data_IF_689044143674
#
_entry.id   IF_689044143674
#
_cell.length_a   1.000
_cell.length_b   1.000
_cell.length_c   1.000
_cell.angle_alpha   90.00
_cell.angle_beta   90.00
_cell.angle_gamma   90.00
#
_symmetry.space_group_name_H-M   'P 1'
#
loop_
_entity.id
_entity.type
_entity.pdbx_description
1 polymer ?
#
# COMPACT_ATOMS: atom_id res chain seq x y z
N UNK A 1 21.11 18.85 4.69
CA UNK A 1 19.67 18.52 4.77
C UNK A 1 19.31 16.99 5.01
N UNK A 2 19.58 16.91 6.65
CA UNK A 2 18.58 15.71 7.37
C UNK A 2 18.56 16.39 8.43
N UNK A 3 16.50 15.95 8.84
CA UNK A 3 16.30 15.79 9.47
C UNK A 3 14.89 16.53 9.59
N UNK A 4 14.32 16.34 8.37
CA UNK A 4 12.69 16.70 8.88
C UNK A 4 12.11 15.31 7.47
N UNK A 5 11.32 14.92 8.60
CA UNK A 5 10.45 13.49 8.53
C UNK A 5 9.66 13.79 7.55
N UNK A 6 10.18 13.75 5.77
CA UNK A 6 9.49 13.86 4.52
C UNK A 6 8.48 12.96 4.51
N UNK A 7 7.68 12.48 5.62
CA UNK A 7 6.56 11.48 5.52
C UNK A 7 5.45 11.66 4.19
N UNK A 8 5.04 13.03 4.30
CA UNK A 8 3.80 13.10 3.70
C UNK A 8 3.59 14.49 3.16
N UNK A 9 5.09 14.76 2.56
CA UNK A 9 4.80 16.28 1.94
C UNK A 9 4.96 15.97 0.33
N UNK A 10 3.80 15.11 0.28
CA UNK A 10 3.27 15.40 -1.71
C UNK A 10 3.42 16.72 -1.92
N UNK A 11 3.08 17.60 -1.32
CA UNK A 11 3.34 19.17 -1.69
C UNK A 11 4.28 19.65 -2.75
N UNK A 12 5.73 19.21 -1.78
CA UNK A 12 7.29 19.65 -2.31
C UNK A 12 7.38 18.55 -3.81
N UNK A 13 7.06 17.17 -3.59
CA UNK A 13 7.81 16.63 -4.81
C UNK A 13 6.62 16.24 -5.74
N UNK A 14 5.57 16.44 -5.68
CA UNK A 14 4.62 16.34 -6.71
C UNK A 14 3.26 16.98 -6.77
N UNK A 15 3.39 18.80 -6.78
CA UNK A 15 2.51 19.67 -6.47
C UNK A 15 1.34 19.28 -7.31
N UNK A 16 1.38 18.96 -8.66
CA UNK A 16 0.20 19.29 -9.37
C UNK A 16 -0.69 18.19 -9.06
N UNK A 17 0.03 16.93 -9.04
CA UNK A 17 -0.79 15.85 -8.95
C UNK A 17 -1.40 15.51 -7.37
N UNK A 18 -0.58 16.59 -6.14
CA UNK A 18 -1.17 16.97 -4.72
C UNK A 18 -2.42 17.21 -5.01
N UNK A 19 -2.34 18.49 -5.57
CA UNK A 19 -3.30 19.81 -5.65
C UNK A 19 -4.54 19.00 -6.30
N UNK A 20 -4.91 18.00 -7.33
CA UNK A 20 -5.63 17.39 -7.76
C UNK A 20 -6.10 16.29 -6.42
N UNK A 21 -5.31 15.79 -6.05
CA UNK A 21 -5.90 14.69 -4.92
C UNK A 21 -6.23 15.53 -3.92
N UNK A 22 -6.25 16.68 -3.41
CA UNK A 22 -6.97 17.57 -2.06
C UNK A 22 -7.85 17.64 -2.57
N UNK A 23 -8.13 18.10 -4.38
CA UNK A 23 -9.73 18.16 -4.92
C UNK A 23 -10.72 16.93 -4.39
N UNK A 24 -10.07 15.71 -4.71
CA UNK A 24 -11.17 14.90 -4.64
C UNK A 24 -11.61 14.49 -3.68
N UNK A 25 -10.26 14.54 -2.63
CA UNK A 25 -11.07 14.34 -0.74
C UNK A 25 -11.92 15.45 -0.28
N UNK A 26 -11.31 16.50 -0.84
CA UNK A 26 -12.31 17.90 0.09
C UNK A 26 -13.64 18.07 -0.76
N UNK A 27 -14.20 16.90 -1.92
CA UNK A 27 -14.98 16.91 -3.00
C UNK A 27 -15.92 15.37 -2.43
N UNK A 28 -15.32 14.50 -1.29
CA UNK A 28 -15.71 13.51 -1.56
C UNK A 28 -16.16 12.32 -2.51
N UNK A 29 -15.38 12.85 -3.71
CA UNK A 29 -15.20 12.02 -5.06
C UNK A 29 -14.25 10.65 -5.26
N UNK A 30 -14.07 10.30 -4.08
CA UNK A 30 -12.74 9.23 -4.02
C UNK A 30 -13.21 7.88 -4.71
N UNK A 31 -12.35 7.96 -5.83
CA UNK A 31 -12.64 6.55 -6.73
C UNK A 31 -12.03 5.42 -5.50
N UNK A 32 -12.95 4.26 -6.27
CA UNK A 32 -12.15 2.52 -5.45
C UNK A 32 -10.71 2.72 -6.11
N UNK A 33 -10.17 3.18 -6.66
CA UNK A 33 -8.98 2.63 -7.67
C UNK A 33 -8.60 3.96 -8.15
N UNK A 34 -7.14 3.69 -8.18
CA UNK A 34 -6.00 4.70 -9.15
C UNK A 34 -4.54 4.08 -9.38
N UNK A 35 -4.30 4.36 -10.26
CA UNK A 35 -2.79 3.73 -10.68
C UNK A 35 -1.77 5.23 -10.99
N UNK A 36 -1.03 5.19 -10.04
CA UNK A 36 -0.23 6.03 -9.87
C UNK A 36 1.17 5.77 -10.97
N UNK A 37 1.60 6.72 -11.94
CA UNK A 37 2.47 5.95 -13.13
C UNK A 37 3.26 6.76 -13.09
N UNK A 38 4.65 6.74 -13.99
CA UNK A 38 5.79 7.30 -14.03
C UNK A 38 7.36 6.87 -14.26
N UNK A 39 8.19 7.25 -13.98
CA UNK A 39 9.87 6.94 -14.09
C UNK A 39 9.68 6.27 -12.60
N UNK A 40 10.96 5.83 -12.30
CA UNK A 40 11.56 5.57 -11.05
C UNK A 40 11.89 6.61 -10.43
N UNK A 41 11.98 7.02 -8.83
CA UNK A 41 12.27 7.99 -8.30
C UNK A 41 11.15 9.01 -8.74
N UNK A 42 10.11 9.04 -8.97
CA UNK A 42 9.16 10.15 -9.09
C UNK A 42 7.82 10.54 -8.09
N UNK A 43 8.35 10.00 -6.71
CA UNK A 43 7.70 10.12 -5.95
C UNK A 43 6.44 8.93 -5.62
N UNK A 44 5.93 7.84 -6.96
CA UNK A 44 4.69 7.12 -6.98
C UNK A 44 3.66 7.00 -5.47
N UNK A 45 5.19 6.03 -5.13
CA UNK A 45 4.65 5.19 -3.89
C UNK A 45 4.02 6.12 -2.14
N UNK A 46 5.12 7.42 -2.49
CA UNK A 46 4.95 8.23 -1.42
C UNK A 46 3.64 8.96 -1.43
N UNK A 47 3.41 9.30 -3.03
CA UNK A 47 2.00 9.99 -3.21
C UNK A 47 0.78 9.22 -2.49
N UNK A 48 1.16 7.87 -3.11
CA UNK A 48 -0.13 6.76 -2.74
C UNK A 48 -0.05 6.75 -1.17
N UNK A 49 1.11 6.99 -0.70
CA UNK A 49 1.00 6.42 0.93
C UNK A 49 0.68 7.62 1.28
N UNK A 50 0.80 9.29 1.01
CA UNK A 50 0.61 10.16 1.34
C UNK A 50 -1.23 10.39 1.35
N UNK A 51 -1.64 9.86 0.41
CA UNK A 51 -3.19 10.29 -0.51
C UNK A 51 -3.72 9.26 0.71
N UNK A 52 -3.35 8.00 0.95
CA UNK A 52 -4.06 7.00 1.81
C UNK A 52 -3.79 7.42 3.08
N UNK A 53 -2.66 8.46 3.81
CA UNK A 53 -3.06 9.21 5.51
C UNK A 53 -3.53 10.56 5.13
N UNK A 54 -4.28 10.96 3.87
CA UNK A 54 -4.86 12.31 4.09
C UNK A 54 -6.28 11.62 4.14
N UNK A 55 -6.83 10.53 3.76
CA UNK A 55 -8.27 9.73 3.37
C UNK A 55 -8.54 9.52 4.96
N UNK A 56 -7.81 8.85 5.80
CA UNK A 56 -7.88 8.44 7.07
C UNK A 56 -7.27 9.61 8.33
N UNK A 57 -7.02 10.89 8.38
CA UNK A 57 -6.15 11.72 9.34
C UNK A 57 -7.74 12.32 9.99
N UNK A 58 -7.72 11.95 10.56
CA UNK A 58 -8.30 12.44 12.16
C UNK A 58 -9.20 14.34 12.27
N UNK A 59 -7.72 14.90 12.42
CA UNK A 59 -7.88 16.09 12.37
C UNK A 59 -8.24 17.38 10.89
N UNK A 60 -9.25 17.91 10.82
CA UNK A 60 -9.91 18.69 9.75
C UNK A 60 -8.55 19.14 8.43
N UNK A 61 -7.57 18.82 9.15
CA UNK A 61 -6.42 19.43 8.15
C UNK A 61 -6.47 18.08 6.43
N UNK A 62 -5.88 18.52 5.53
CA UNK A 62 -5.42 17.15 4.64
C UNK A 62 -4.40 15.90 5.21
N UNK A 63 -3.27 16.43 6.03
CA UNK A 63 -2.67 15.59 6.46
C UNK A 63 -1.98 16.44 7.83
N UNK A 64 -2.64 15.93 9.17
CA UNK A 64 -2.16 16.86 10.32
C UNK A 64 -0.49 16.20 10.71
N UNK A 65 -0.18 14.82 10.63
CA UNK A 65 1.03 14.04 11.23
C UNK A 65 1.15 14.01 12.41
N UNK A 66 0.27 14.44 13.03
CA UNK A 66 0.46 14.75 14.70
C UNK A 66 -0.53 13.59 15.16
N UNK A 67 -1.64 13.42 14.60
CA UNK A 67 -2.66 12.33 15.10
C UNK A 67 -2.79 10.81 15.32
N UNK A 68 -3.02 10.09 16.01
CA UNK A 68 -2.73 8.62 15.99
C UNK A 68 -2.79 8.15 14.56
N UNK A 69 -3.88 8.55 13.69
CA UNK A 69 -3.66 7.30 12.80
C UNK A 69 -2.83 8.44 11.91
N UNK A 70 -2.40 9.19 11.38
CA UNK A 70 -1.43 10.11 10.47
C UNK A 70 0.19 9.37 10.95
N UNK A 71 0.54 8.91 12.35
CA UNK A 71 1.67 8.46 13.13
C UNK A 71 1.53 6.96 12.69
N UNK A 72 0.74 6.05 12.74
CA UNK A 72 0.75 5.05 12.18
C UNK A 72 0.66 4.71 10.57
N UNK A 73 -0.02 5.52 10.02
CA UNK A 73 0.58 5.54 8.42
C UNK A 73 2.05 5.47 8.53
N UNK A 74 2.61 6.85 8.88
CA UNK A 74 3.60 7.09 8.81
C UNK A 74 4.84 5.82 9.83
N UNK A 75 4.38 4.86 10.52
CA UNK A 75 5.75 4.14 10.84
C UNK A 75 4.41 2.45 9.85
N UNK A 76 3.88 2.51 8.61
CA UNK A 76 3.66 1.79 8.01
C UNK A 76 2.56 0.52 8.98
N UNK A 77 2.27 0.84 9.66
CA UNK A 77 1.30 0.06 10.65
C UNK A 77 -0.08 0.17 10.72
N UNK A 78 -0.90 1.12 10.49
CA UNK A 78 -1.95 1.52 10.37
C UNK A 78 -3.19 0.67 9.77
N UNK A 79 -4.32 0.59 10.76
CA UNK A 79 -5.36 -0.92 10.84
C UNK A 79 -5.79 -0.52 9.68
N UNK A 80 -6.15 0.48 8.76
CA UNK A 80 -6.69 0.74 7.83
C UNK A 80 -5.46 0.31 6.26
N UNK A 81 -4.24 0.68 6.49
CA UNK A 81 -3.02 0.06 5.45
C UNK A 81 -2.79 -1.28 5.41
N UNK A 82 -3.39 -1.55 3.88
CA UNK A 82 -2.59 -3.17 3.86
C UNK A 82 -1.58 -2.70 2.58
N UNK A 83 -0.27 -3.41 2.88
CA UNK A 83 0.58 -3.20 1.78
C UNK A 83 0.45 -4.32 1.42
N UNK A 84 0.54 -4.82 -0.06
CA UNK A 84 1.39 -5.60 -0.97
C UNK A 84 2.19 -5.25 -2.17
N UNK A 85 3.18 -6.13 -2.08
CA UNK A 85 4.54 -6.19 -2.47
C UNK A 85 4.63 -7.54 -3.10
N UNK A 86 5.52 -7.39 -4.40
CA UNK A 86 6.40 -9.10 -4.95
C UNK A 86 7.02 -9.49 -4.23
N UNK A 87 6.79 -11.13 -3.97
CA UNK A 87 7.82 -11.94 -2.83
C UNK A 87 8.84 -13.03 -3.49
N UNK A 88 9.16 -13.79 -2.84
CA UNK A 88 10.08 -14.58 -3.52
C UNK A 88 9.13 -15.49 -3.08
N UNK A 89 9.55 -16.66 -3.83
CA UNK A 89 8.57 -18.49 -3.93
C UNK A 89 9.43 -19.40 -3.30
N UNK A 90 9.68 -19.86 -2.53
CA UNK A 90 10.09 -21.13 -2.23
C UNK A 90 9.68 -22.12 -3.16
N UNK A 91 10.52 -23.26 -3.62
CA UNK A 91 10.71 -23.63 -4.70
C UNK A 91 9.20 -25.21 -4.22
N UNK A 92 8.89 -25.17 -3.40
CA UNK A 92 7.57 -26.33 -3.09
C UNK A 92 6.18 -25.84 -3.92
N UNK A 93 5.22 -27.33 -3.61
CA UNK A 93 4.52 -27.10 -3.83
C UNK A 93 3.62 -26.43 -2.94
N UNK A 94 3.05 -25.18 -2.98
CA UNK A 94 2.28 -24.11 -1.76
C UNK A 94 0.81 -24.29 -2.51
N UNK A 95 0.16 -24.21 -1.28
CA UNK A 95 -1.02 -25.10 -1.36
C UNK A 95 -1.86 -23.67 -1.29
N UNK A 96 -2.44 -23.31 -2.40
CA UNK A 96 -4.03 -21.83 -2.36
C UNK A 96 -4.25 -21.15 -1.20
N UNK A 97 -3.83 -22.04 -0.27
CA UNK A 97 -4.34 -21.16 1.51
C UNK A 97 -3.22 -20.87 2.20
N UNK A 98 -2.21 -21.68 1.34
CA UNK A 98 -1.01 -21.14 3.19
C UNK A 98 -0.69 -19.50 2.88
N UNK A 99 -0.10 -19.46 3.72
CA UNK A 99 0.19 -18.41 4.75
C UNK A 99 1.33 -17.79 4.13
N UNK A 100 0.97 -16.11 3.37
CA UNK A 100 2.02 -16.04 2.61
C UNK A 100 3.78 -15.63 3.15
N UNK A 101 3.36 -15.86 4.91
CA UNK A 101 4.51 -15.81 5.88
C UNK A 101 5.59 -16.82 5.51
N UNK A 102 4.91 -18.00 5.47
CA UNK A 102 5.50 -19.57 5.57
C UNK A 102 5.75 -19.85 4.42
N UNK A 103 5.39 -18.86 3.24
CA UNK A 103 5.86 -18.83 1.63
C UNK A 103 6.70 -18.47 1.77
N UNK A 104 7.66 -17.15 2.05
CA UNK A 104 8.64 -16.61 1.93
C UNK A 104 9.61 -17.25 3.00
N UNK A 105 9.34 -17.38 4.23
CA UNK A 105 10.24 -18.17 4.84
C UNK A 105 10.18 -16.98 5.97
N UNK A 106 11.24 -17.30 7.31
CA UNK A 106 11.19 -16.47 8.45
C UNK A 106 12.40 -14.94 8.04
N UNK A 107 13.19 -15.79 7.15
CA UNK A 107 14.76 -14.81 6.88
C UNK A 107 13.93 -13.55 5.91
N UNK A 108 12.88 -13.91 5.21
CA UNK A 108 12.50 -13.19 4.06
C UNK A 108 11.26 -12.06 4.58
N UNK A 109 10.46 -13.03 5.73
CA UNK A 109 9.86 -12.36 6.65
C UNK A 109 10.69 -11.20 7.43
N UNK A 110 11.34 -11.48 8.86
CA UNK A 110 12.17 -10.67 8.95
C UNK A 110 12.64 -9.33 8.39
N UNK A 111 13.49 -9.60 6.81
CA UNK A 111 13.40 -8.32 6.14
C UNK A 111 12.57 -7.80 5.56
N UNK A 112 11.35 -8.33 4.95
CA UNK A 112 10.13 -7.41 5.26
C UNK A 112 9.59 -6.39 5.91
N UNK A 113 9.48 -6.81 7.10
CA UNK A 113 9.48 -5.82 8.46
C UNK A 113 10.35 -5.45 8.22
N UNK A 114 11.42 -4.97 8.31
CA UNK A 114 12.89 -4.05 8.25
C UNK A 114 12.42 -2.89 6.57
N UNK A 115 12.14 -3.34 5.65
CA UNK A 115 11.80 -2.78 4.92
C UNK A 115 10.70 -1.81 4.80
N UNK A 116 9.81 -2.46 5.37
CA UNK A 116 8.25 -1.83 5.87
C UNK A 116 8.60 -0.60 6.78
N UNK A 117 9.64 -0.80 7.71
CA UNK A 117 9.82 0.22 8.74
C UNK A 117 10.73 1.49 7.66
N UNK A 118 11.64 1.12 7.35
CA UNK A 118 12.50 1.93 6.17
C UNK A 118 11.92 2.72 5.36
N UNK A 119 10.54 1.91 5.08
CA UNK A 119 9.57 2.89 4.12
C UNK A 119 8.70 4.08 4.95
N UNK A 120 8.59 3.82 6.36
CA UNK A 120 8.10 4.33 6.75
C UNK A 120 8.82 5.93 7.39
N UNK A 121 10.00 5.63 7.42
CA UNK A 121 10.88 6.40 7.82
C UNK A 121 11.35 7.29 6.45
N UNK A 122 11.30 6.89 5.66
CA UNK A 122 11.63 7.35 3.81
C UNK A 122 10.74 6.75 2.88
N UNK A 123 9.39 7.41 2.53
CA UNK A 123 8.83 7.49 1.82
C UNK A 123 9.37 6.82 0.52
N UNK A 124 10.43 7.00 -0.38
CA UNK A 124 11.15 6.83 -1.57
C UNK A 124 11.90 5.70 -1.46
N UNK A 125 12.03 5.40 -0.56
CA UNK A 125 12.77 3.75 0.00
C UNK A 125 12.36 2.84 -0.77
N UNK A 126 12.37 1.93 -1.62
CA UNK A 126 11.84 1.15 -2.32
C UNK A 126 11.62 -0.51 -1.42
N UNK A 127 10.50 -1.44 -1.37
CA UNK A 127 10.64 -2.78 -0.78
C UNK A 127 10.90 -3.40 -1.77
N UNK A 128 12.52 -4.04 -1.71
CA UNK A 128 12.73 -4.74 -3.05
C UNK A 128 13.28 -6.23 -1.90
N UNK A 129 12.79 -7.49 -2.12
CA UNK A 129 12.92 -8.50 -1.30
C UNK A 129 14.42 -9.38 -2.83
N UNK A 130 14.91 -10.03 -2.20
CA UNK A 130 15.84 -10.97 -2.89
C UNK A 130 14.53 -11.79 -3.85
N UNK A 131 15.26 -11.90 -5.14
CA UNK A 131 14.29 -13.20 -5.78
C UNK A 131 12.91 -13.06 -5.90
N UNK A 132 12.61 -11.74 -5.21
CA UNK A 132 10.72 -11.17 -5.46
C UNK A 132 10.66 -10.67 -7.19
N UNK A 133 9.64 -11.80 -7.50
CA UNK A 133 9.61 -11.58 -9.47
C UNK A 133 8.53 -11.41 -9.10
N UNK A 134 7.25 -11.47 -8.65
CA UNK A 134 5.54 -11.67 -8.90
C UNK A 134 5.40 -11.14 -7.24
N UNK A 135 3.64 -10.80 -7.71
CA UNK A 135 2.79 -10.60 -6.36
C UNK A 135 2.28 -11.75 -6.40
N UNK A 136 2.13 -12.69 -5.56
CA UNK A 136 1.67 -13.72 -5.24
C UNK A 136 0.08 -13.78 -5.39
N UNK A 137 -0.47 -14.92 -5.90
CA UNK A 137 -2.03 -15.27 -5.31
C UNK A 137 -2.26 -14.93 -4.25
N UNK A 138 -1.88 -15.67 -3.50
CA UNK A 138 -1.96 -15.99 -2.10
C UNK A 138 -2.08 -14.51 -0.93
N UNK A 139 -1.47 -13.69 -1.25
CA UNK A 139 -1.30 -12.23 -1.15
C UNK A 139 -2.71 -11.75 -1.62
N UNK A 140 -2.86 -12.09 -2.64
CA UNK A 140 -4.41 -11.22 -2.94
C UNK A 140 -5.37 -11.67 -2.13
N UNK A 141 -5.23 -12.94 -2.07
CA UNK A 141 -7.04 -13.68 -1.50
C UNK A 141 -6.72 -13.47 -0.28
N UNK A 142 -5.71 -13.11 0.60
CA UNK A 142 -5.79 -13.09 2.17
C UNK A 142 -5.94 -11.45 2.27
N UNK A 143 -5.66 -10.36 0.96
CA UNK A 143 -6.01 -9.21 1.38
C UNK A 143 -7.39 -8.61 1.22
N UNK A 144 -8.26 -9.96 0.26
CA UNK A 144 -9.58 -9.86 0.03
C UNK A 144 -10.04 -10.22 1.32
N UNK A 145 -9.74 -11.66 1.67
CA UNK A 145 -10.49 -11.68 3.11
C UNK A 145 -10.41 -10.88 4.36
N UNK A 146 -8.95 -10.01 4.61
CA UNK A 146 -8.96 -9.41 5.41
C UNK A 146 -9.93 -7.91 4.81
N UNK A 147 -10.36 -7.51 3.81
CA UNK A 147 -10.86 -6.13 3.37
C UNK A 147 -12.34 -6.25 3.60
N UNK A 148 -13.18 -7.58 3.72
CA UNK A 148 -14.22 -8.01 4.13
C UNK A 148 -14.37 -8.36 5.50
N UNK A 149 -13.37 -8.19 6.28
CA UNK A 149 -14.11 -7.94 7.69
C UNK A 149 -14.46 -6.87 7.78
N UNK A 150 -14.69 -7.07 9.19
CA UNK A 150 -15.15 -5.36 9.82
C UNK A 150 -14.11 -4.76 10.48
N UNK A 151 -14.27 -3.35 9.71
CA UNK A 151 -12.82 -2.71 10.33
C UNK A 151 -13.72 -1.71 11.47
N UNK A 152 -12.28 -0.70 11.75
CA UNK A 152 -13.35 0.40 12.49
C UNK A 152 -13.70 1.13 11.77
N UNK A 153 -14.76 1.88 12.57
CA UNK A 153 -15.88 2.86 11.56
C UNK A 153 -15.69 3.96 11.18
N UNK A 154 -14.46 4.06 10.85
CA UNK A 154 -13.53 5.36 10.12
C UNK A 154 -12.55 5.51 8.84
N UNK A 155 -12.48 6.76 8.49
CA UNK A 155 -11.80 6.66 7.42
C UNK A 155 -11.99 5.39 6.44
N UNK A 156 -10.83 5.03 4.96
CA UNK A 156 -10.62 4.23 4.47
C UNK A 156 -9.84 3.36 4.65
N UNK A 157 -10.40 2.30 4.17
CA UNK A 157 -9.21 0.99 4.03
C UNK A 157 -8.27 0.97 2.25
N UNK A 158 -7.07 1.34 3.23
CA UNK A 158 -6.38 1.62 1.70
C UNK A 158 -5.39 0.48 1.35
N UNK A 159 -5.53 0.06 0.22
CA UNK A 159 -4.86 -1.09 -0.22
C UNK A 159 -3.51 0.20 -0.98
N UNK A 160 -2.17 -0.80 -1.01
CA UNK A 160 -1.28 0.12 -1.64
C UNK A 160 -0.57 -1.27 -1.98
N UNK A 161 -0.90 -1.65 -3.53
CA UNK A 161 0.28 -2.18 -4.46
C UNK A 161 1.44 -1.73 -5.07
N UNK A 162 2.34 -1.90 -4.59
CA UNK A 162 3.90 -1.46 -4.94
C UNK A 162 4.22 -2.35 -6.17
N UNK A 163 4.73 -2.06 -7.05
CA UNK A 163 5.07 -2.45 -8.45
C UNK A 163 4.01 -3.55 -9.39
N UNK A 164 2.84 -2.85 -9.37
CA UNK A 164 2.00 -3.58 -9.72
C UNK A 164 2.12 -4.03 -11.39
N UNK A 165 3.41 -4.17 -11.52
CA UNK A 165 3.43 -4.57 -13.00
C UNK A 165 4.05 -5.87 -12.59
N UNK A 166 4.19 -6.42 -11.24
CA UNK A 166 4.54 -7.98 -11.21
C UNK A 166 3.05 -8.94 -10.97
N UNK A 167 2.30 -7.99 -10.73
CA UNK A 167 0.56 -8.62 -10.86
C UNK A 167 0.08 -9.74 -11.80
N UNK A 168 0.64 -9.45 -13.07
CA UNK A 168 0.37 -10.08 -14.34
C UNK A 168 1.63 -11.29 -15.32
N UNK A 169 2.93 -11.21 -13.99
CA UNK A 169 3.82 -12.04 -13.98
C UNK A 169 3.60 -13.63 -13.86
N UNK A 170 3.87 -14.19 -15.12
CA UNK A 170 2.87 -15.45 -14.81
C UNK A 170 2.25 -15.98 -15.37
N UNK A 171 1.13 -16.77 -14.90
CA UNK A 171 -0.44 -17.21 -15.59
C UNK A 171 -1.23 -15.84 -15.58
N UNK A 172 -0.94 -14.82 -14.71
CA UNK A 172 -1.99 -13.64 -14.55
C UNK A 172 -2.81 -13.80 -13.16
N UNK A 173 -2.56 -15.30 -12.74
CA UNK A 173 -3.48 -15.38 -11.80
C UNK A 173 -3.91 -14.32 -10.26
N UNK A 174 -2.78 -13.65 -10.38
CA UNK A 174 -2.90 -12.48 -8.97
C UNK A 174 -3.98 -11.42 -9.66
N UNK A 175 -3.30 -10.77 -10.71
CA UNK A 175 -4.14 -9.72 -11.22
C UNK A 175 -6.08 -10.31 -11.31
N UNK A 176 -5.86 -11.17 -12.33
CA UNK A 176 -7.65 -11.83 -12.28
C UNK A 176 -8.27 -12.34 -10.80
N UNK A 177 -7.36 -12.35 -9.85
CA UNK A 177 -7.97 -12.66 -8.54
C UNK A 177 -8.14 -11.10 -8.02
N UNK A 178 -7.34 -10.07 -8.15
CA UNK A 178 -7.59 -8.69 -7.82
C UNK A 178 -8.76 -8.18 -8.43
N UNK A 179 -9.11 -8.54 -9.83
CA UNK A 179 -10.46 -7.80 -10.92
C UNK A 179 -11.51 -7.95 -9.70
N UNK A 180 -11.73 -8.56 -9.23
CA UNK A 180 -13.37 -9.35 -8.21
C UNK A 180 -13.40 -8.49 -7.02
N UNK A 181 -12.22 -7.72 -6.57
CA UNK A 181 -12.30 -6.50 -5.65
C UNK A 181 -12.63 -5.53 -6.22
N UNK A 182 -11.58 -4.95 -7.31
CA UNK A 182 -11.87 -3.67 -7.94
C UNK A 182 -13.55 -3.01 -8.92
N UNK A 183 -13.78 -4.81 -8.96
CA UNK A 183 -15.40 -4.35 -9.74
C UNK A 183 -16.29 -4.04 -8.49
N UNK A 184 -16.45 -4.57 -7.53
CA UNK A 184 -17.22 -4.80 -6.40
C UNK A 184 -16.14 -4.60 -4.97
N UNK A 185 -15.57 -3.60 -4.71
CA UNK A 185 -14.86 -3.08 -3.39
C UNK A 185 -16.00 -2.99 -2.08
N UNK A 186 -15.83 -3.61 -0.99
CA UNK A 186 -16.04 -2.74 0.21
C UNK A 186 -16.70 -1.72 0.41
N UNK A 187 -17.47 -0.95 1.20
CA UNK A 187 -17.52 0.08 1.09
C UNK A 187 -16.35 1.05 2.17
N UNK A 188 -16.11 2.04 1.46
CA UNK A 188 -15.15 3.06 1.94
C UNK A 188 -13.52 2.14 1.70
N UNK A 189 -13.69 1.48 0.56
CA UNK A 189 -12.26 0.84 0.35
C UNK A 189 -11.69 1.52 -0.96
#
# INVERSE_FOLDING_TARGET
>A
MAGETMIFDAAHYQPDVWKRIKKIIASNRVGSAYLFSGPEGSGKEATALAMGAALNCQNNATICGTCSSCLRFASMQHEHLHVVVPLPRKKESIDKDTDVLVIIGDKNAALLTDLLQKKGEDPFQKIKLPQAKRILINSIRELRKKLYLKSVDYGYKIVLIFDAHYLSDGDGASANALLKVLEEPPEKT
#
